data_IF_587572966756
#
_entry.id   IF_587572966756
#
_cell.length_a   1.000
_cell.length_b   1.000
_cell.length_c   1.000
_cell.angle_alpha   90.00
_cell.angle_beta   90.00
_cell.angle_gamma   90.00
#
_symmetry.space_group_name_H-M   'P 1'
#
loop_
_entity.id
_entity.type
_entity.pdbx_description
1 polymer ?
#
# COMPACT_ATOMS: atom_id res chain seq x y z
N UNK A 1 -2.84 29.97 -7.01
CA UNK A 1 -1.45 30.90 -6.01
C UNK A 1 -1.77 31.64 -5.95
N UNK A 2 -0.75 32.45 -4.78
CA UNK A 2 -0.78 33.73 -4.11
C UNK A 2 0.49 34.42 -4.33
N UNK A 3 0.01 35.71 -4.44
CA UNK A 3 1.04 36.79 -4.94
C UNK A 3 1.44 37.49 -3.68
N UNK A 4 2.59 37.16 -2.80
CA UNK A 4 2.93 37.91 -1.87
C UNK A 4 3.40 39.17 -2.24
N UNK A 5 3.98 39.82 -3.29
CA UNK A 5 4.80 40.95 -3.34
C UNK A 5 4.10 42.25 -2.45
N UNK A 6 4.89 43.16 -2.09
CA UNK A 6 4.45 44.59 -1.92
C UNK A 6 4.03 45.22 -3.32
N UNK A 7 3.03 46.02 -2.84
CA UNK A 7 2.21 47.00 -3.86
C UNK A 7 1.91 46.22 -5.57
N UNK A 8 1.80 44.86 -4.99
CA UNK A 8 0.75 44.42 -6.34
C UNK A 8 -0.24 44.57 -7.02
N UNK A 9 -0.97 44.78 -5.59
CA UNK A 9 -2.19 45.43 -5.92
C UNK A 9 -2.44 46.90 -5.74
N UNK A 10 -3.43 47.33 -7.09
CA UNK A 10 -3.38 48.98 -7.00
C UNK A 10 -4.15 49.51 -5.67
N UNK A 11 -4.04 50.56 -5.66
CA UNK A 11 -4.96 51.69 -4.74
C UNK A 11 -6.63 51.38 -4.99
N UNK A 12 -7.13 50.77 -4.42
CA UNK A 12 -8.62 50.52 -4.80
C UNK A 12 -8.66 48.80 -5.26
N UNK A 13 -8.33 48.19 -5.65
CA UNK A 13 -7.91 46.53 -5.37
C UNK A 13 -8.54 45.90 -4.71
N UNK A 14 -9.11 44.62 -4.47
CA UNK A 14 -9.51 44.12 -3.53
C UNK A 14 -8.48 42.48 -3.51
N UNK A 15 -7.93 42.20 -1.69
CA UNK A 15 -6.65 41.61 -1.63
C UNK A 15 -6.82 40.11 -2.67
N UNK A 16 -8.70 39.76 -2.95
CA UNK A 16 -8.65 39.12 -3.76
C UNK A 16 -8.04 38.49 -5.06
N UNK A 17 -7.02 39.59 -5.44
CA UNK A 17 -6.98 39.67 -6.94
C UNK A 17 -5.22 38.96 -6.81
N UNK A 18 -4.18 38.93 -5.54
CA UNK A 18 -3.47 38.14 -5.59
C UNK A 18 -3.88 36.77 -5.09
N UNK A 19 -4.77 36.26 -6.00
CA UNK A 19 -5.14 34.69 -5.75
C UNK A 19 -5.35 34.43 -7.14
N UNK A 20 -4.58 34.20 -7.60
CA UNK A 20 -4.92 33.24 -9.13
C UNK A 20 -4.03 32.48 -9.71
N UNK A 21 -4.49 31.80 -10.93
CA UNK A 21 -3.03 31.49 -11.76
C UNK A 21 -1.65 31.70 -11.90
N UNK A 22 -0.50 30.96 -11.81
CA UNK A 22 0.93 31.47 -12.04
C UNK A 22 0.95 32.25 -12.91
N UNK A 23 0.47 31.58 -14.33
CA UNK A 23 0.27 32.26 -15.41
C UNK A 23 -0.67 33.91 -15.67
N UNK A 24 -1.54 34.04 -15.32
CA UNK A 24 -2.18 35.50 -15.03
C UNK A 24 -1.68 36.07 -13.90
N UNK A 25 -1.26 35.81 -12.58
CA UNK A 25 0.07 36.39 -11.51
C UNK A 25 0.85 37.22 -12.28
N UNK A 26 2.36 36.16 -12.99
CA UNK A 26 2.86 36.70 -14.11
C UNK A 26 2.70 37.69 -14.78
N UNK A 27 1.51 37.60 -15.83
CA UNK A 27 0.97 38.74 -16.64
C UNK A 27 0.88 39.66 -16.36
N UNK A 28 0.26 39.85 -14.66
CA UNK A 28 -0.32 41.23 -14.10
C UNK A 28 0.95 42.11 -13.16
N UNK A 29 2.34 41.09 -13.37
CA UNK A 29 4.09 41.46 -13.10
C UNK A 29 4.13 41.51 -11.40
N UNK A 30 3.79 40.41 -11.38
CA UNK A 30 4.00 39.62 -9.79
C UNK A 30 5.41 38.91 -10.11
N UNK A 31 6.47 39.07 -9.58
CA UNK A 31 7.68 38.40 -9.60
C UNK A 31 7.59 36.87 -9.21
N UNK A 32 7.97 36.19 -10.04
CA UNK A 32 7.99 34.76 -9.80
C UNK A 32 8.51 34.70 -8.42
N UNK A 33 9.48 35.15 -7.88
CA UNK A 33 10.22 35.13 -6.44
C UNK A 33 8.82 35.30 -5.36
N UNK A 34 8.32 35.83 -5.75
CA UNK A 34 6.88 36.20 -4.59
C UNK A 34 5.50 35.76 -5.04
N UNK A 35 5.63 34.51 -5.86
CA UNK A 35 4.15 33.73 -5.99
C UNK A 35 4.46 32.22 -5.02
N UNK A 36 3.41 32.43 -4.18
CA UNK A 36 3.39 31.59 -3.10
C UNK A 36 2.52 30.30 -3.85
N UNK A 37 3.43 29.03 -3.83
CA UNK A 37 2.68 27.96 -4.69
C UNK A 37 3.01 26.76 -3.80
N UNK A 38 2.63 26.18 -2.60
CA UNK A 38 2.65 24.96 -1.86
C UNK A 38 2.65 23.85 -3.23
N UNK A 39 3.21 23.02 -3.47
CA UNK A 39 3.39 21.68 -4.13
C UNK A 39 3.58 20.61 -3.23
N UNK A 40 2.56 19.66 -3.80
CA UNK A 40 2.27 18.36 -2.83
C UNK A 40 4.02 17.58 -2.50
N UNK A 41 4.10 17.21 -1.80
CA UNK A 41 5.41 15.78 -1.42
C UNK A 41 5.67 15.47 -0.41
N UNK A 42 6.42 14.41 -0.55
CA UNK A 42 6.37 12.96 0.08
C UNK A 42 8.19 12.66 0.88
N UNK A 43 7.71 12.26 2.08
CA UNK A 43 9.11 11.40 2.58
C UNK A 43 9.09 10.39 2.97
N UNK A 44 10.03 9.88 2.93
CA UNK A 44 9.92 7.99 3.12
C UNK A 44 10.53 7.86 4.52
N UNK A 45 9.91 7.49 5.12
CA UNK A 45 10.24 7.52 7.15
C UNK A 45 10.16 6.02 7.08
N UNK A 46 10.01 5.14 6.25
CA UNK A 46 10.61 3.65 6.13
C UNK A 46 10.57 3.51 5.31
N UNK A 47 11.57 2.75 4.57
CA UNK A 47 12.06 2.08 2.93
C UNK A 47 12.81 1.44 2.92
N UNK A 48 12.86 0.09 4.20
CA UNK A 48 13.15 -1.32 3.75
C UNK A 48 13.22 -1.68 2.87
N UNK A 49 14.53 -2.80 2.22
CA UNK A 49 14.66 -3.32 0.79
C UNK A 49 14.03 -4.09 0.79
N UNK A 50 13.96 -4.75 -0.46
CA UNK A 50 12.72 -5.77 -0.54
C UNK A 50 13.36 -7.41 -0.56
N UNK A 51 12.64 -7.93 0.30
CA UNK A 51 13.71 -9.15 0.87
C UNK A 51 12.90 -10.67 0.72
N UNK A 52 13.33 -11.34 0.30
CA UNK A 52 12.66 -12.90 -0.52
C UNK A 52 12.30 -13.30 1.01
N UNK A 53 12.68 -13.22 2.21
CA UNK A 53 12.49 -14.12 3.00
C UNK A 53 13.79 -15.19 3.62
N UNK A 54 13.99 -15.67 5.43
CA UNK A 54 14.74 -16.78 4.78
C UNK A 54 13.78 -17.27 6.17
N UNK A 55 14.53 -18.36 6.93
CA UNK A 55 14.11 -19.29 7.99
C UNK A 55 13.95 -18.46 9.01
N UNK A 56 14.48 -17.47 9.57
CA UNK A 56 14.61 -16.89 10.54
C UNK A 56 14.01 -15.60 10.51
N UNK A 57 13.43 -14.69 8.99
CA UNK A 57 13.52 -13.25 8.99
C UNK A 57 12.13 -13.73 7.97
N UNK A 58 10.92 -13.02 8.38
CA UNK A 58 9.79 -12.88 7.11
C UNK A 58 10.39 -11.82 6.05
N UNK A 59 9.56 -12.33 5.09
CA UNK A 59 10.11 -11.01 4.00
C UNK A 59 9.58 -9.33 3.91
N UNK A 60 10.12 -9.05 3.33
CA UNK A 60 9.88 -7.73 3.24
C UNK A 60 9.26 -7.68 1.69
N UNK A 61 7.74 -7.71 1.57
CA UNK A 61 7.25 -7.44 -0.28
C UNK A 61 6.58 -6.72 -0.36
N UNK A 62 6.83 -5.39 0.30
CA UNK A 62 6.05 -4.13 0.07
C UNK A 62 7.47 -3.23 0.11
N UNK A 63 8.02 -2.15 -0.81
CA UNK A 63 7.82 -0.53 -0.09
C UNK A 63 7.42 0.24 -1.14
N UNK A 64 7.87 1.66 -0.42
CA UNK A 64 8.00 1.95 1.02
C UNK A 64 6.95 1.13 1.79
N UNK A 65 7.37 1.09 3.45
CA UNK A 65 6.66 0.70 4.56
C UNK A 65 6.13 2.15 4.84
N UNK A 66 6.54 2.89 5.22
CA UNK A 66 5.95 4.47 5.63
C UNK A 66 6.11 5.67 4.85
N UNK A 67 4.72 6.75 4.83
CA UNK A 67 5.64 7.82 3.82
C UNK A 67 4.56 8.61 4.60
N UNK A 68 5.11 9.51 4.72
CA UNK A 68 4.55 11.43 5.14
C UNK A 68 4.41 11.96 4.08
N UNK A 69 2.95 12.24 3.88
CA UNK A 69 2.49 12.75 2.78
C UNK A 69 2.02 14.54 3.18
N UNK A 70 2.55 15.38 2.32
CA UNK A 70 2.01 16.76 2.15
C UNK A 70 1.41 17.38 1.16
N UNK A 71 0.04 17.40 1.40
CA UNK A 71 -0.98 17.10 -0.08
C UNK A 71 -1.14 18.36 -0.45
N UNK A 72 -1.50 18.99 -1.29
CA UNK A 72 -2.18 20.33 -1.71
C UNK A 72 -3.83 19.63 -1.98
N UNK A 73 -4.90 20.09 -1.50
CA UNK A 73 -6.29 20.20 -2.29
C UNK A 73 -6.27 19.90 -3.44
N UNK A 74 -7.02 18.98 -3.65
CA UNK A 74 -7.57 18.99 -5.06
C UNK A 74 -6.70 18.74 -6.36
N UNK A 75 -5.77 18.35 -5.47
CA UNK A 75 -4.50 17.96 -6.64
C UNK A 75 -3.71 16.58 -6.05
N UNK A 76 -3.73 15.67 -7.32
CA UNK A 76 -3.78 14.07 -6.90
C UNK A 76 -1.82 14.27 -6.84
N UNK A 77 -1.83 13.22 -5.96
CA UNK A 77 -0.07 13.04 -6.11
C UNK A 77 0.33 11.46 -6.04
N UNK A 78 1.30 11.08 -6.96
CA UNK A 78 1.62 9.39 -7.59
C UNK A 78 2.87 9.27 -6.57
N UNK A 79 2.69 8.11 -5.97
CA UNK A 79 3.63 7.47 -5.33
C UNK A 79 3.76 5.96 -5.54
N UNK A 80 4.88 5.50 -5.72
CA UNK A 80 5.58 4.41 -6.46
C UNK A 80 5.99 3.37 -5.68
N UNK A 81 5.13 2.32 -5.31
CA UNK A 81 4.60 1.15 -4.68
C UNK A 81 5.98 0.13 -5.59
N UNK A 82 7.09 -0.79 -4.71
CA UNK A 82 7.23 -1.75 -5.14
C UNK A 82 6.87 -3.17 -4.18
N UNK A 83 7.01 -3.92 -5.51
CA UNK A 83 5.98 -5.89 -4.52
C UNK A 83 7.12 -6.69 -5.38
N UNK A 84 7.40 -7.36 -4.75
CA UNK A 84 7.87 -9.09 -4.91
C UNK A 84 7.63 -10.09 -3.82
N UNK A 85 7.17 -10.88 -5.05
CA UNK A 85 6.82 -12.29 -4.12
C UNK A 85 7.85 -12.49 -3.47
N UNK A 86 7.44 -12.90 -2.06
CA UNK A 86 8.14 -13.99 -1.19
C UNK A 86 8.12 -15.11 -1.39
N UNK A 87 9.25 -15.98 -1.06
CA UNK A 87 9.66 -17.30 -1.22
C UNK A 87 9.41 -18.14 0.09
N UNK A 88 8.96 -19.58 0.07
CA UNK A 88 8.65 -20.16 1.09
C UNK A 88 8.06 -19.38 1.84
N UNK A 89 6.94 -19.12 1.97
CA UNK A 89 6.18 -18.40 2.62
C UNK A 89 4.88 -19.05 3.79
N UNK A 90 4.84 -18.71 4.43
CA UNK A 90 3.87 -19.99 5.12
C UNK A 90 2.47 -19.97 5.00
N UNK A 91 2.10 -21.39 4.52
CA UNK A 91 0.57 -21.65 3.87
C UNK A 91 -0.22 -22.27 4.89
N UNK A 92 -1.23 -21.43 5.83
CA UNK A 92 -2.76 -22.43 6.67
C UNK A 92 -3.42 -22.85 6.09
N UNK A 93 -3.65 -24.02 5.65
CA UNK A 93 -4.68 -24.37 4.95
C UNK A 93 -6.02 -25.29 6.09
N UNK A 94 -6.74 -25.09 5.99
CA UNK A 94 -8.10 -25.25 6.67
C UNK A 94 -9.03 -26.03 5.99
N UNK A 95 -9.28 -27.15 6.17
CA UNK A 95 -10.23 -28.08 5.98
C UNK A 95 -11.54 -28.22 6.91
N UNK A 96 -12.46 -27.77 5.99
CA UNK A 96 -13.88 -27.67 7.06
C UNK A 96 -14.66 -28.60 6.04
N UNK A 97 -14.97 -29.80 7.31
CA UNK A 97 -15.96 -30.82 6.66
C UNK A 97 -16.79 -31.36 7.16
N UNK A 98 -17.71 -31.77 6.77
CA UNK A 98 -19.26 -31.81 7.23
C UNK A 98 -19.16 -33.84 7.97
N UNK A 99 -19.62 -33.77 9.28
CA UNK A 99 -18.92 -34.69 9.80
C UNK A 99 -20.72 -35.71 9.86
N UNK A 100 -21.87 -35.13 8.86
CA UNK A 100 -23.07 -36.30 8.75
C UNK A 100 -22.96 -37.74 8.41
N UNK A 101 -23.73 -38.29 8.98
CA UNK A 101 -24.23 -39.11 8.15
C UNK A 101 -23.95 -40.00 6.76
N UNK A 102 -23.76 -39.18 5.96
CA UNK A 102 -23.92 -38.60 4.12
C UNK A 102 -22.27 -38.81 4.17
N UNK A 103 -21.45 -38.37 5.56
CA UNK A 103 -19.95 -38.59 5.05
C UNK A 103 -19.18 -39.36 5.31
N UNK A 104 -19.75 -40.36 5.79
CA UNK A 104 -18.85 -41.52 6.35
C UNK A 104 -18.02 -42.43 6.00
N UNK A 105 -18.35 -42.76 4.53
CA UNK A 105 -17.35 -43.77 3.87
C UNK A 105 -16.10 -42.00 3.28
N UNK A 106 -16.56 -41.22 3.07
CA UNK A 106 -15.83 -40.05 2.68
C UNK A 106 -14.56 -39.97 3.91
N UNK A 107 -15.00 -40.29 5.10
CA UNK A 107 -14.24 -39.54 6.36
C UNK A 107 -13.29 -40.75 6.22
N UNK A 108 -13.24 -42.26 5.73
CA UNK A 108 -11.82 -43.17 5.33
C UNK A 108 -10.83 -42.50 4.66
N UNK A 109 -11.84 -41.86 3.72
CA UNK A 109 -10.26 -41.42 2.27
C UNK A 109 -10.02 -39.94 2.88
N UNK A 110 -10.30 -39.06 3.60
CA UNK A 110 -9.67 -37.95 4.03
C UNK A 110 -8.46 -37.91 4.96
N UNK A 111 -8.51 -39.08 5.41
CA UNK A 111 -7.39 -39.32 6.55
C UNK A 111 -5.79 -39.24 5.57
N UNK A 112 -6.23 -40.01 4.95
CA UNK A 112 -5.33 -40.69 3.70
C UNK A 112 -5.08 -38.93 2.81
N UNK A 113 -5.88 -38.28 2.55
CA UNK A 113 -6.22 -36.96 1.68
C UNK A 113 -5.34 -36.04 2.62
N UNK A 114 -5.31 -36.07 4.18
CA UNK A 114 -4.62 -35.18 4.88
C UNK A 114 -3.46 -35.48 4.80
N UNK A 115 -2.62 -36.30 5.15
CA UNK A 115 -0.88 -36.86 4.76
C UNK A 115 -0.50 -36.30 3.66
N UNK A 116 -1.47 -36.86 2.40
CA UNK A 116 -1.14 -36.26 1.04
C UNK A 116 -1.15 -34.92 0.38
N UNK A 117 -1.76 -34.29 1.11
CA UNK A 117 -2.14 -32.36 1.00
C UNK A 117 -0.86 -31.87 1.30
N UNK A 118 -0.30 -32.12 2.96
CA UNK A 118 1.07 -31.76 3.77
C UNK A 118 2.39 -31.83 2.96
N UNK A 119 2.17 -33.38 2.19
CA UNK A 119 3.15 -33.97 1.85
C UNK A 119 3.67 -33.07 0.71
N UNK A 120 2.25 -32.87 -0.67
CA UNK A 120 1.91 -32.00 -1.73
C UNK A 120 2.82 -30.31 -1.36
N UNK A 121 1.74 -30.08 -0.41
CA UNK A 121 2.32 -28.76 0.18
C UNK A 121 3.58 -27.89 0.59
N UNK A 122 4.58 -29.00 1.08
CA UNK A 122 5.64 -29.80 1.28
C UNK A 122 6.74 -29.23 0.46
N UNK A 123 6.66 -29.11 -0.62
CA UNK A 123 7.28 -29.22 -1.88
C UNK A 123 6.83 -27.35 -2.31
N UNK A 124 5.93 -27.10 -2.00
CA UNK A 124 5.77 -26.00 -2.41
C UNK A 124 6.37 -24.55 -1.24
N UNK A 125 6.18 -24.81 -0.13
CA UNK A 125 6.78 -24.44 1.37
C UNK A 125 6.89 -25.56 2.17
N UNK A 126 7.87 -24.79 3.08
CA UNK A 126 8.37 -25.82 4.12
C UNK A 126 7.81 -25.19 5.20
N UNK A 127 6.96 -24.31 5.42
CA UNK A 127 6.17 -23.52 6.36
C UNK A 127 4.12 -24.04 6.46
N UNK A 128 4.72 -25.50 6.04
CA UNK A 128 2.84 -25.60 5.61
C UNK A 128 2.27 -25.98 6.92
N UNK A 129 1.00 -25.42 7.28
CA UNK A 129 0.41 -26.25 8.17
C UNK A 129 -0.94 -26.04 7.70
N UNK A 130 -1.96 -27.37 8.55
CA UNK A 130 -3.31 -28.02 8.18
C UNK A 130 -3.83 -28.41 9.14
N UNK A 131 -4.97 -27.48 9.28
CA UNK A 131 -5.99 -27.99 10.71
C UNK A 131 -7.24 -28.05 9.70
N UNK A 132 -7.80 -29.27 10.65
CA UNK A 132 -8.94 -29.78 10.63
C UNK A 132 -9.96 -29.14 11.04
N UNK A 133 -11.29 -28.56 11.08
CA UNK A 133 -12.50 -27.83 11.67
C UNK A 133 -13.68 -28.79 11.30
N UNK A 134 -14.28 -29.51 12.28
CA UNK A 134 -15.52 -29.86 12.05
C UNK A 134 -16.39 -29.74 12.71
N UNK A 135 -17.71 -29.43 12.46
CA UNK A 135 -19.58 -29.12 12.84
C UNK A 135 -19.70 -30.40 13.65
N UNK A 136 -20.20 -30.91 14.85
CA UNK A 136 -21.17 -31.57 14.82
C UNK A 136 -22.47 -31.56 14.45
#
# INVERSE_FOLDING_TARGET
MWCNQLNFTKKGELNAARCDTEALLMEKGCDPSYIISPKSSHFLERNDPLFKGSPQKDPIQIRPQEVKLLLRPGKPHTLPFRFKRAEDYPVDLYYLMDLSYSMKDDLENVKNLGENLLETLGKITSRARIGNISTI
#
